data_IF_315901949859
#
_entry.id   IF_315901949859
#
_cell.length_a   1.000
_cell.length_b   1.000
_cell.length_c   1.000
_cell.angle_alpha   90.00
_cell.angle_beta   90.00
_cell.angle_gamma   90.00
#
_symmetry.space_group_name_H-M   'P 1'
#
loop_
_entity.id
_entity.type
_entity.pdbx_description
1 polymer ?
#
# COMPACT_ATOMS: atom_id res chain seq x y z
N UNK A 1 -53.21 -11.51 37.82
CA UNK A 1 -52.09 -10.56 37.90
C UNK A 1 -50.75 -10.98 37.83
N UNK A 2 -50.71 -12.59 37.43
CA UNK A 2 -49.68 -13.37 37.53
C UNK A 2 -49.44 -13.40 35.92
N UNK A 3 -50.56 -13.44 35.01
CA UNK A 3 -50.19 -13.44 33.68
C UNK A 3 -49.81 -11.96 32.65
N UNK A 4 -50.40 -11.08 33.18
CA UNK A 4 -49.62 -9.81 32.70
C UNK A 4 -47.89 -10.05 32.64
N UNK A 5 -47.16 -10.41 33.91
CA UNK A 5 -45.83 -10.44 34.31
C UNK A 5 -45.25 -11.40 33.28
N UNK A 6 -45.73 -12.16 33.06
CA UNK A 6 -45.38 -13.47 32.01
C UNK A 6 -45.46 -13.07 30.71
N UNK A 7 -46.69 -12.55 30.41
CA UNK A 7 -46.58 -11.39 29.23
C UNK A 7 -45.38 -10.49 28.38
N UNK A 8 -44.82 -9.88 29.83
CA UNK A 8 -43.79 -8.92 29.96
C UNK A 8 -42.49 -9.64 29.93
N UNK A 9 -42.24 -10.46 30.81
CA UNK A 9 -40.85 -11.27 30.07
C UNK A 9 -40.54 -11.72 28.81
N UNK A 10 -41.92 -12.52 28.31
CA UNK A 10 -41.58 -13.06 27.04
C UNK A 10 -41.29 -12.07 25.97
N UNK A 11 -41.89 -10.91 26.25
CA UNK A 11 -41.74 -9.65 25.45
C UNK A 11 -40.35 -9.17 25.68
N UNK A 12 -39.40 -9.05 26.56
CA UNK A 12 -38.27 -8.69 27.22
C UNK A 12 -37.39 -9.53 26.08
N UNK A 13 -37.54 -10.97 26.26
CA UNK A 13 -36.65 -11.95 25.67
C UNK A 13 -36.78 -11.55 24.72
N UNK A 14 -37.73 -11.33 23.41
CA UNK A 14 -37.64 -11.38 22.04
C UNK A 14 -37.11 -9.65 22.05
N UNK A 15 -37.40 -9.17 22.80
CA UNK A 15 -36.38 -8.04 22.16
C UNK A 15 -34.79 -7.82 22.51
N UNK A 16 -34.84 -8.35 23.32
CA UNK A 16 -33.08 -8.86 23.51
C UNK A 16 -32.87 -10.19 22.55
N UNK A 17 -33.31 -11.24 22.19
CA UNK A 17 -33.16 -11.56 20.87
C UNK A 17 -32.80 -11.03 19.78
N UNK A 18 -33.93 -9.94 19.34
CA UNK A 18 -34.06 -9.23 18.28
C UNK A 18 -32.96 -8.28 18.17
N UNK A 19 -32.23 -7.38 19.37
CA UNK A 19 -31.21 -6.66 19.73
C UNK A 19 -29.54 -7.51 19.91
N UNK A 20 -29.89 -8.32 19.96
CA UNK A 20 -28.66 -9.96 19.19
C UNK A 20 -28.31 -9.96 18.17
N UNK A 21 -29.56 -10.16 17.76
CA UNK A 21 -29.66 -10.57 15.84
C UNK A 21 -29.22 -9.30 14.97
N UNK A 22 -29.73 -8.40 15.68
CA UNK A 22 -28.77 -7.05 14.64
C UNK A 22 -27.38 -6.86 14.97
N UNK A 23 -27.15 -6.91 16.00
CA UNK A 23 -25.68 -6.74 16.28
C UNK A 23 -25.27 -7.56 15.59
N UNK A 24 -25.32 -9.24 15.70
CA UNK A 24 -24.98 -10.18 14.61
C UNK A 24 -24.75 -9.74 13.09
N UNK A 25 -25.62 -9.42 12.80
CA UNK A 25 -26.09 -8.95 11.60
C UNK A 25 -25.28 -7.74 11.05
N UNK A 26 -25.20 -6.69 12.12
CA UNK A 26 -24.26 -5.62 11.81
C UNK A 26 -22.13 -5.92 11.81
N UNK A 27 -21.97 -6.97 12.68
CA UNK A 27 -20.70 -7.45 12.96
C UNK A 27 -20.68 -8.33 11.33
N UNK A 28 -21.47 -9.06 10.80
CA UNK A 28 -21.10 -9.96 9.64
C UNK A 28 -21.47 -8.75 8.22
N UNK A 29 -22.40 -7.76 8.31
CA UNK A 29 -22.21 -6.92 7.19
C UNK A 29 -21.04 -5.96 7.16
N UNK A 30 -20.18 -5.58 8.15
CA UNK A 30 -18.55 -4.89 8.10
C UNK A 30 -18.18 -5.97 7.95
N UNK A 31 -17.69 -7.00 8.73
CA UNK A 31 -16.81 -8.20 7.48
C UNK A 31 -17.34 -8.62 6.28
N UNK A 32 -17.92 -8.87 5.98
CA UNK A 32 -18.72 -8.56 4.26
C UNK A 32 -18.18 -7.30 3.72
N UNK A 33 -18.35 -6.47 4.16
CA UNK A 33 -17.85 -4.54 3.47
C UNK A 33 -16.33 -5.09 3.32
N UNK A 34 -15.64 -5.07 4.45
CA UNK A 34 -14.29 -5.51 4.34
C UNK A 34 -13.71 -6.55 3.46
N UNK A 35 -14.66 -7.75 3.73
CA UNK A 35 -14.28 -8.52 2.44
C UNK A 35 -14.55 -8.36 0.53
N UNK A 36 -15.50 -7.25 0.50
CA UNK A 36 -15.26 -6.39 -0.81
C UNK A 36 -14.95 -5.20 -0.77
N UNK A 37 -14.04 -4.79 -0.25
CA UNK A 37 -12.83 -4.20 -0.32
C UNK A 37 -11.60 -4.66 -0.76
N UNK A 38 -11.25 -5.75 -0.54
CA UNK A 38 -10.42 -6.54 -1.07
C UNK A 38 -10.64 -7.46 -2.08
N UNK A 39 -11.94 -7.33 -2.57
CA UNK A 39 -11.99 -8.05 -3.53
C UNK A 39 -12.40 -7.04 -4.94
N UNK A 40 -12.89 -6.12 -4.83
CA UNK A 40 -12.76 -4.75 -5.73
C UNK A 40 -11.55 -3.79 -5.82
N UNK A 41 -10.31 -4.47 -5.34
CA UNK A 41 -8.67 -4.36 -5.82
C UNK A 41 -8.36 -5.47 -7.21
N UNK A 42 -9.09 -6.42 -7.49
CA UNK A 42 -9.35 -7.43 -8.06
C UNK A 42 -10.13 -7.67 -9.29
N UNK A 43 -10.31 -6.03 -9.84
CA UNK A 43 -10.99 -6.24 -11.20
C UNK A 43 -10.03 -5.57 -12.14
N UNK A 44 -9.13 -5.94 -12.27
CA UNK A 44 -7.97 -5.45 -13.46
C UNK A 44 -6.76 -6.38 -13.68
N UNK A 45 -6.78 -7.28 -14.35
CA UNK A 45 -6.00 -8.49 -15.30
C UNK A 45 -4.39 -8.12 -15.18
N UNK A 46 -4.15 -8.85 -13.82
CA UNK A 46 -3.07 -9.41 -14.04
C UNK A 46 -2.77 -10.35 -13.09
N UNK A 47 -2.15 -11.66 -13.15
CA UNK A 47 -1.68 -12.81 -12.28
C UNK A 47 -0.24 -12.05 -11.58
N UNK A 48 -0.42 -11.50 -10.50
CA UNK A 48 1.03 -11.26 -9.95
C UNK A 48 0.97 -11.63 -8.35
N UNK A 49 0.96 -12.73 -7.92
CA UNK A 49 1.59 -13.59 -6.71
C UNK A 49 2.21 -12.26 -5.99
N UNK A 50 1.68 -11.44 -5.37
CA UNK A 50 2.16 -10.42 -4.86
C UNK A 50 2.75 -11.17 -3.11
N UNK A 51 3.97 -11.54 -2.69
CA UNK A 51 4.23 -11.87 -1.77
C UNK A 51 4.12 -10.62 -1.18
N UNK A 52 4.51 -10.66 0.27
CA UNK A 52 4.89 -10.09 1.16
C UNK A 52 5.98 -8.63 1.08
N UNK A 53 6.77 -9.18 0.68
CA UNK A 53 8.13 -8.33 0.04
C UNK A 53 7.69 -7.61 -1.28
N UNK A 54 7.00 -7.71 -2.24
CA UNK A 54 6.47 -7.46 -3.29
C UNK A 54 5.25 -5.36 -2.28
N UNK A 55 4.67 -6.08 -1.31
CA UNK A 55 3.69 -4.85 -0.63
C UNK A 55 4.55 -4.23 -0.08
N UNK A 56 5.59 -4.11 0.42
CA UNK A 56 6.49 -3.15 1.31
C UNK A 56 7.64 -2.90 0.35
N UNK A 57 7.87 -3.54 -0.66
CA UNK A 57 8.65 -2.87 -2.05
C UNK A 57 7.48 -1.55 -2.58
N UNK A 58 6.19 -1.58 -2.75
CA UNK A 58 5.09 -0.70 -2.93
C UNK A 58 5.35 0.05 -2.28
N UNK A 59 4.74 0.43 -1.06
CA UNK A 59 4.41 0.88 0.01
C UNK A 59 6.16 2.05 0.40
N UNK A 60 7.13 1.46 -0.37
CA UNK A 60 8.15 2.16 0.37
C UNK A 60 8.63 2.51 -1.24
N UNK A 61 8.02 2.42 -2.43
CA UNK A 61 7.97 3.37 -3.66
C UNK A 61 6.94 4.22 -3.33
N UNK A 62 5.51 4.25 -2.94
CA UNK A 62 4.69 5.05 -2.88
C UNK A 62 5.18 6.39 -1.48
N UNK A 63 5.87 5.71 -0.84
CA UNK A 63 6.35 7.23 0.31
C UNK A 63 7.78 7.81 -0.82
N UNK A 64 8.35 7.28 -1.67
CA UNK A 64 9.57 8.09 -2.37
C UNK A 64 8.73 8.74 -3.37
N UNK A 65 7.85 8.49 -4.11
CA UNK A 65 7.16 8.85 -5.03
C UNK A 65 5.63 9.87 -4.60
N UNK A 66 5.71 10.05 -3.17
CA UNK A 66 4.77 10.98 -2.66
C UNK A 66 4.61 12.26 -3.06
N UNK A 67 6.02 12.94 -3.52
CA UNK A 67 6.44 14.36 -3.93
C UNK A 67 6.15 13.65 -5.84
N UNK A 68 5.18 14.36 -5.84
CA UNK A 68 5.27 14.29 -7.23
C UNK A 68 6.24 14.88 -7.99
N UNK A 69 6.49 13.86 -9.28
CA UNK A 69 7.96 14.42 -10.78
C UNK A 69 8.23 15.68 -10.56
N UNK A 70 9.33 15.94 -10.27
CA UNK A 70 10.12 17.52 -10.41
C UNK A 70 9.61 17.92 -12.10
N UNK A 71 9.11 19.28 -11.37
CA UNK A 71 8.82 20.13 -12.38
C UNK A 71 10.34 20.16 -13.83
N UNK A 72 11.30 19.76 -13.60
CA UNK A 72 12.34 19.98 -13.97
C UNK A 72 13.37 18.55 -14.38
N UNK A 73 14.19 17.81 -15.29
CA UNK A 73 14.52 16.89 -14.88
C UNK A 73 15.88 17.28 -15.92
N UNK A 74 16.97 16.71 -15.42
CA UNK A 74 18.07 16.79 -16.10
C UNK A 74 18.26 16.07 -17.60
N UNK A 75 19.08 17.07 -18.37
CA UNK A 75 19.23 16.20 -19.71
C UNK A 75 20.25 15.21 -19.83
N UNK A 76 19.11 14.12 -20.32
CA UNK A 76 20.47 12.62 -20.30
C UNK A 76 21.59 12.93 -21.23
N UNK A 77 21.81 13.34 -21.70
CA UNK A 77 23.04 13.56 -22.81
C UNK A 77 24.15 14.15 -21.52
N UNK A 78 23.45 14.87 -20.66
CA UNK A 78 24.73 15.65 -19.93
C UNK A 78 25.20 14.85 -18.46
N UNK A 79 24.24 13.45 -18.06
CA UNK A 79 24.68 13.06 -17.17
C UNK A 79 26.17 12.24 -17.50
N UNK A 80 27.03 12.12 -16.38
CA UNK A 80 27.84 11.83 -16.83
C UNK A 80 27.89 10.37 -15.73
N UNK A 81 27.46 9.18 -16.44
CA UNK A 81 27.70 8.08 -15.54
C UNK A 81 27.31 6.59 -16.78
N UNK A 82 27.97 5.74 -16.57
CA UNK A 82 27.78 4.61 -17.42
C UNK A 82 26.74 4.28 -17.85
N UNK A 83 25.29 4.49 -16.87
CA UNK A 83 23.87 3.78 -17.20
C UNK A 83 23.26 4.54 -16.66
N UNK A 84 21.94 4.57 -17.66
CA UNK A 84 20.56 5.75 -17.59
C UNK A 84 19.52 4.82 -17.34
N UNK A 85 19.11 5.66 -16.65
CA UNK A 85 17.18 4.30 -16.30
C UNK A 85 16.58 5.14 -15.86
N UNK A 86 14.86 5.26 -16.00
CA UNK A 86 14.21 5.58 -15.48
C UNK A 86 14.11 5.52 -13.90
N UNK A 87 13.86 7.00 -13.32
CA UNK A 87 13.69 7.03 -11.84
C UNK A 87 12.59 6.06 -11.48
N UNK A 88 12.71 5.54 -10.03
CA UNK A 88 11.47 4.93 -9.27
C UNK A 88 10.34 5.45 -9.61
N UNK A 89 10.26 6.59 -9.87
CA UNK A 89 8.78 7.02 -9.80
C UNK A 89 8.56 7.69 -11.38
N UNK A 90 8.77 7.20 -12.06
CA UNK A 90 8.78 7.04 -13.59
C UNK A 90 9.38 8.57 -14.82
N UNK A 91 9.61 9.38 -14.12
CA UNK A 91 9.97 10.67 -14.13
C UNK A 91 10.98 11.00 -15.04
N UNK A 92 12.18 11.05 -14.35
CA UNK A 92 12.74 11.56 -15.34
C UNK A 92 14.14 10.35 -15.44
N UNK A 93 14.81 10.16 -16.77
CA UNK A 93 15.84 9.25 -17.13
C UNK A 93 16.80 10.03 -16.24
N UNK A 94 17.81 9.28 -15.40
CA UNK A 94 18.45 9.64 -14.27
C UNK A 94 19.58 8.63 -14.28
N UNK A 95 20.58 8.70 -13.46
CA UNK A 95 21.52 7.57 -13.23
C UNK A 95 21.22 6.35 -12.87
N UNK A 96 21.90 5.69 -13.05
CA UNK A 96 21.80 4.02 -12.30
C UNK A 96 22.34 4.14 -11.43
N UNK A 97 22.55 3.85 -9.68
CA UNK A 97 22.79 3.98 -8.37
C UNK A 97 23.04 2.25 -7.70
N UNK A 98 24.07 2.19 -7.08
CA UNK A 98 24.40 1.39 -6.73
C UNK A 98 23.57 0.92 -5.30
N UNK A 99 24.08 -0.04 -4.39
CA UNK A 99 23.41 0.15 -3.04
C UNK A 99 24.33 1.03 -1.75
N UNK A 100 22.96 1.33 -1.24
CA UNK A 100 23.74 2.10 -0.26
C UNK A 100 23.78 4.16 -0.90
N UNK A 101 23.85 4.44 -2.47
CA UNK A 101 23.12 5.61 -3.02
C UNK A 101 21.99 5.97 -2.89
N UNK A 102 22.03 7.18 -3.29
CA UNK A 102 20.36 7.99 -2.56
C UNK A 102 19.46 7.81 -3.95
N UNK A 103 18.39 7.50 -4.07
CA UNK A 103 17.87 7.32 -5.33
C UNK A 103 16.49 8.04 -4.99
N UNK A 104 15.51 8.13 -6.13
CA UNK A 104 13.95 9.21 -5.93
C UNK A 104 13.87 9.88 -6.90
N UNK A 105 12.76 10.45 -7.34
CA UNK A 105 12.44 11.44 -8.42
C UNK A 105 13.35 12.39 -8.83
N UNK A 106 14.00 12.20 -10.12
CA UNK A 106 15.09 13.03 -10.18
C UNK A 106 16.57 13.36 -9.59
N UNK A 107 16.17 12.11 -8.63
CA UNK A 107 18.13 12.25 -7.97
C UNK A 107 18.76 10.57 -8.31
N UNK A 108 17.86 9.86 -8.69
CA UNK A 108 18.80 8.04 -9.50
C UNK A 108 17.88 6.70 -9.62
N UNK A 109 17.97 6.02 -10.26
CA UNK A 109 17.55 4.59 -10.21
C UNK A 109 18.90 3.61 -9.74
N UNK A 110 17.83 2.73 -9.15
CA UNK A 110 18.64 1.38 -8.59
C UNK A 110 18.84 0.18 -9.54
N UNK A 111 19.97 0.22 -9.17
CA UNK A 111 20.86 -1.30 -10.38
C UNK A 111 19.66 -1.97 -9.99
N UNK A 112 18.98 -2.58 -11.15
CA UNK A 112 18.19 -4.08 -10.83
C UNK A 112 19.40 -5.14 -10.20
N UNK A 113 18.80 -5.65 -9.42
CA UNK A 113 17.50 -6.03 -8.25
C UNK A 113 17.03 -5.02 -7.41
N UNK A 114 17.60 -4.22 -7.47
CA UNK A 114 18.17 -3.42 -6.07
C UNK A 114 16.31 -2.66 -5.87
N UNK A 115 16.29 -2.37 -4.89
CA UNK A 115 14.63 -1.07 -4.71
C UNK A 115 15.20 -0.07 -3.84
N UNK A 116 14.36 1.38 -4.05
CA UNK A 116 14.76 2.32 -3.45
C UNK A 116 13.96 2.19 -2.20
N UNK A 117 14.52 2.16 -0.92
CA UNK A 117 13.86 2.35 0.29
C UNK A 117 13.67 3.85 0.47
N UNK A 118 12.43 4.40 1.19
CA UNK A 118 12.06 5.46 1.92
C UNK A 118 13.53 5.99 2.79
N UNK A 119 14.28 7.22 2.86
CA UNK A 119 14.37 7.88 4.33
C UNK A 119 13.53 7.81 5.27
N UNK A 120 13.53 7.79 6.57
CA UNK A 120 12.68 8.14 7.37
C UNK A 120 12.32 9.58 7.46
N UNK A 121 13.43 10.04 7.37
CA UNK A 121 13.69 12.08 7.57
C UNK A 121 13.80 12.29 6.49
N UNK A 122 13.44 11.99 5.21
CA UNK A 122 13.20 12.78 4.09
C UNK A 122 12.82 12.63 2.84
N UNK A 123 11.52 12.76 3.32
CA UNK A 123 10.53 13.06 1.60
C UNK A 123 10.76 13.32 0.28
N UNK A 124 11.01 11.87 -0.49
CA UNK A 124 11.12 11.85 -1.73
C UNK A 124 12.53 11.16 -1.80
N UNK A 125 13.73 11.03 -0.39
CA UNK A 125 14.57 10.41 -0.86
C UNK A 125 14.62 9.16 -0.38
N UNK A 126 15.20 8.07 -1.45
CA UNK A 126 15.47 6.99 -0.37
C UNK A 126 16.76 6.12 -0.39
N UNK A 127 17.30 4.91 -0.11
CA UNK A 127 18.32 5.04 -0.71
C UNK A 127 18.34 3.40 -1.47
N UNK A 128 19.11 3.29 -2.51
CA UNK A 128 19.39 1.89 -3.03
C UNK A 128 19.61 0.67 -2.09
N UNK A 129 18.93 -0.27 -1.82
CA UNK A 129 18.72 -1.50 -0.84
C UNK A 129 19.05 -2.67 -1.90
N UNK A 130 19.47 -4.10 -1.28
CA UNK A 130 19.60 -5.30 -1.84
C UNK A 130 17.95 -5.95 -1.72
N UNK A 131 17.89 -6.35 -2.76
CA UNK A 131 16.72 -7.46 -2.31
C UNK A 131 18.05 -8.95 -1.76
N UNK A 132 17.30 -8.60 -0.45
CA UNK A 132 17.41 -10.38 0.96
C UNK A 132 16.57 -11.04 -0.48
N UNK A 133 17.50 -11.73 -1.09
CA UNK A 133 17.50 -13.17 -1.03
C UNK A 133 17.66 -13.62 -0.08
N UNK A 134 16.17 -14.15 0.48
CA UNK A 134 15.84 -15.03 1.47
C UNK A 134 15.98 -16.35 0.73
#
# INVERSE_FOLDING_TARGET
MISSIIMDVKRLYQIHYFIILIQLLTICTVFLLQLQLVATIDSNNTDEYYTTNDLFIIDSLSTVCSNKCPKFCNNPELLDCSELAKDPCECCTVCVHDTGESCGPGIGACRHPNFCQPKLDQNGIGICIGKFLA
#
